data_IF_970799829715
#
_entry.id   IF_970799829715
#
_cell.length_a   1.000
_cell.length_b   1.000
_cell.length_c   1.000
_cell.angle_alpha   90.00
_cell.angle_beta   90.00
_cell.angle_gamma   90.00
#
_symmetry.space_group_name_H-M   'P 1'
#
loop_
_entity.id
_entity.type
_entity.pdbx_description
1 polymer ?
#
# COMPACT_ATOMS: atom_id res chain seq x y z
N UNK A 1 6.39 -3.13 28.39
CA UNK A 1 5.96 -4.04 27.83
C UNK A 1 4.39 -3.83 27.63
N UNK A 2 4.33 -3.31 26.41
CA UNK A 2 3.58 -3.60 24.84
C UNK A 2 3.18 -2.48 24.66
N UNK A 3 3.12 -1.63 23.18
CA UNK A 3 4.45 -1.65 22.11
C UNK A 3 3.52 -0.70 21.51
N UNK A 4 5.25 0.40 21.07
CA UNK A 4 5.10 1.48 20.38
C UNK A 4 5.09 1.59 19.18
N UNK A 5 4.00 0.47 18.73
CA UNK A 5 3.78 -0.51 17.12
C UNK A 5 2.45 -0.33 17.25
N UNK A 6 1.62 0.64 17.56
CA UNK A 6 0.11 0.88 17.08
C UNK A 6 -0.12 2.13 16.08
N UNK A 7 0.46 2.65 15.95
CA UNK A 7 0.43 4.20 15.00
C UNK A 7 1.56 4.81 14.62
N UNK A 8 1.81 3.41 13.44
CA UNK A 8 2.59 4.14 12.48
C UNK A 8 1.46 3.56 11.08
N UNK A 9 -0.09 3.49 11.01
CA UNK A 9 -0.73 3.19 10.70
C UNK A 9 -1.22 4.75 10.18
N UNK A 10 -0.42 4.96 8.94
CA UNK A 10 -1.40 6.07 7.54
C UNK A 10 -0.38 7.50 8.47
N UNK A 11 0.98 7.77 8.19
CA UNK A 11 1.08 8.87 8.17
C UNK A 11 0.67 9.73 7.09
N UNK A 12 -0.61 10.13 6.75
CA UNK A 12 -1.14 11.14 5.93
C UNK A 12 -0.79 12.10 5.84
N UNK A 13 1.02 12.49 5.89
CA UNK A 13 1.37 13.34 5.83
C UNK A 13 2.40 12.76 4.45
N UNK A 14 2.33 12.14 4.41
CA UNK A 14 3.29 11.20 2.85
C UNK A 14 2.34 11.91 1.59
N UNK A 15 2.34 12.87 0.76
CA UNK A 15 2.44 13.33 -0.65
C UNK A 15 2.46 12.28 -1.73
N UNK A 16 3.04 11.54 -1.41
CA UNK A 16 3.32 10.53 -2.69
C UNK A 16 2.11 9.60 -2.46
N UNK A 17 1.73 8.96 -1.09
CA UNK A 17 0.91 8.09 -0.53
C UNK A 17 -0.69 8.63 -0.77
N UNK A 18 -1.09 9.87 -0.41
CA UNK A 18 -2.04 10.52 -0.55
C UNK A 18 -3.21 10.08 -2.17
N UNK A 19 -2.76 10.09 -3.76
CA UNK A 19 -3.26 9.31 -5.00
C UNK A 19 -3.27 8.32 -4.81
N UNK A 20 -2.85 7.18 -4.07
CA UNK A 20 -3.03 5.72 -3.53
C UNK A 20 -3.81 5.52 -2.85
N UNK A 21 -3.90 6.59 -1.72
CA UNK A 21 -4.96 6.28 -0.69
C UNK A 21 -6.60 6.70 -1.19
N UNK A 22 -6.36 7.77 -2.14
CA UNK A 22 -7.80 8.20 -2.30
C UNK A 22 -8.32 7.06 -3.98
N UNK A 23 -7.41 6.27 -4.63
CA UNK A 23 -7.47 5.77 -5.59
C UNK A 23 -8.23 4.72 -4.65
N UNK A 24 -7.75 3.27 -3.81
CA UNK A 24 -7.92 2.69 -2.94
C UNK A 24 -9.74 3.25 -2.83
N UNK A 25 -9.76 3.99 -2.13
CA UNK A 25 -11.23 4.09 -1.47
C UNK A 25 -11.37 3.07 -0.36
N UNK A 26 -12.79 2.42 0.26
CA UNK A 26 -13.01 1.69 0.95
C UNK A 26 -11.90 0.15 0.86
N UNK A 27 -11.28 -0.10 0.12
CA UNK A 27 -10.26 -0.94 -0.12
C UNK A 27 -9.26 -1.07 0.50
N UNK A 28 -8.77 0.57 1.36
CA UNK A 28 -7.73 0.69 2.60
C UNK A 28 -8.26 -0.43 3.45
N UNK A 29 -9.40 -0.13 3.85
CA UNK A 29 -9.71 -1.19 5.17
C UNK A 29 -9.68 -2.26 4.93
N UNK A 30 -9.12 -3.07 4.42
CA UNK A 30 -8.66 -4.68 3.95
C UNK A 30 -7.10 -4.13 3.94
N UNK A 31 -6.62 -3.20 3.55
CA UNK A 31 -4.99 -3.25 3.51
C UNK A 31 -4.31 -2.14 4.17
N UNK A 32 -3.26 -2.34 4.34
CA UNK A 32 -2.08 -1.26 5.10
C UNK A 32 -1.11 -0.91 4.01
N UNK A 33 -0.77 0.58 3.99
CA UNK A 33 0.18 0.96 3.01
C UNK A 33 0.84 1.66 4.11
N UNK A 34 2.29 1.06 3.85
CA UNK A 34 3.31 1.80 4.47
C UNK A 34 4.61 2.08 3.57
N UNK A 35 4.90 3.42 3.85
CA UNK A 35 5.64 4.03 2.95
C UNK A 35 7.01 3.93 3.26
N UNK A 36 8.05 3.53 2.72
CA UNK A 36 9.76 3.59 2.67
C UNK A 36 10.17 4.51 1.92
N UNK A 37 10.05 5.61 2.01
CA UNK A 37 10.36 6.69 0.66
C UNK A 37 10.52 6.50 -0.79
N UNK A 38 11.32 5.62 -1.32
CA UNK A 38 11.37 5.13 -2.43
C UNK A 38 10.68 4.04 -2.59
N UNK A 39 9.69 2.90 -2.18
CA UNK A 39 8.87 2.20 -1.92
C UNK A 39 7.64 2.15 -0.98
N UNK A 40 6.41 1.13 -1.48
CA UNK A 40 5.48 1.46 -0.77
C UNK A 40 5.29 -0.77 -0.30
N UNK A 41 5.36 -0.58 0.70
CA UNK A 41 4.38 -2.03 1.10
C UNK A 41 2.99 -2.28 1.33
N UNK A 42 2.49 -3.07 0.58
CA UNK A 42 1.02 -3.57 0.77
C UNK A 42 0.70 -4.59 1.57
N UNK A 43 0.68 -4.64 2.48
CA UNK A 43 -0.52 -5.55 3.71
C UNK A 43 -1.22 -6.02 3.20
N UNK A 44 -1.96 -7.10 3.67
CA UNK A 44 -3.05 -7.63 3.95
C UNK A 44 -3.44 -7.06 5.63
N UNK A 45 -4.81 -6.92 5.79
CA UNK A 45 -4.95 -6.66 7.11
C UNK A 45 -5.96 -8.06 7.55
N UNK A 46 -7.08 -8.29 6.74
CA UNK A 46 -8.14 -9.38 6.80
C UNK A 46 -7.81 -10.37 5.18
N UNK A 47 -8.60 -11.49 5.49
CA UNK A 47 -9.24 -11.95 4.37
C UNK A 47 -9.31 -11.16 3.00
N UNK A 48 -8.21 -10.93 1.78
CA UNK A 48 -8.47 -10.38 0.88
C UNK A 48 -8.88 -11.20 -0.29
N UNK A 49 -9.65 -10.68 -1.20
CA UNK A 49 -9.96 -11.78 -2.31
C UNK A 49 -9.41 -11.19 -3.43
N UNK A 50 -9.46 -12.36 -4.12
CA UNK A 50 -8.34 -12.31 -5.59
C UNK A 50 -8.63 -10.72 -6.38
N UNK A 51 -9.76 -10.82 -6.42
CA UNK A 51 -10.39 -9.83 -7.07
C UNK A 51 -9.76 -8.42 -6.43
N UNK A 52 -10.36 -8.05 -5.24
CA UNK A 52 -9.63 -6.71 -4.36
C UNK A 52 -8.10 -6.77 -4.84
N UNK A 53 -7.67 -7.73 -4.63
CA UNK A 53 -6.06 -7.51 -4.74
C UNK A 53 -5.68 -7.14 -6.14
N UNK A 54 -6.18 -8.24 -7.29
CA UNK A 54 -6.05 -7.29 -8.87
C UNK A 54 -6.16 -5.84 -9.00
N UNK A 55 -7.48 -5.44 -8.71
CA UNK A 55 -7.84 -4.09 -8.23
C UNK A 55 -6.87 -2.95 -7.76
N UNK A 56 -6.55 -3.76 -6.37
CA UNK A 56 -5.14 -2.53 -5.92
C UNK A 56 -4.33 -3.03 -6.69
N UNK A 57 -3.74 -3.66 -7.40
CA UNK A 57 -2.06 -4.11 -8.24
C UNK A 57 -2.76 -2.99 -8.75
N UNK A 58 -3.86 -2.99 -9.94
CA UNK A 58 -4.05 -2.53 -10.33
C UNK A 58 -3.83 -0.33 -10.25
N UNK A 59 -5.01 0.13 -9.45
CA UNK A 59 -4.58 0.84 -8.94
C UNK A 59 -3.24 1.79 -8.73
N UNK A 60 -2.12 0.65 -8.37
CA UNK A 60 -0.70 0.91 -8.03
C UNK A 60 -0.32 1.20 -9.07
N UNK A 61 -0.63 0.44 -9.93
CA UNK A 61 0.84 0.79 -11.72
C UNK A 61 -0.04 2.18 -11.87
N UNK A 62 -1.27 2.43 -12.35
CA UNK A 62 -1.76 3.48 -12.49
C UNK A 62 -1.17 4.77 -12.32
N UNK A 63 -1.07 4.50 -10.49
CA UNK A 63 -0.24 5.50 -9.81
C UNK A 63 1.37 5.63 -10.30
N UNK A 64 2.09 4.51 -11.20
CA UNK A 64 3.35 4.82 -11.46
C UNK A 64 4.42 3.66 -10.73
N UNK A 65 3.72 2.85 -9.97
CA UNK A 65 4.08 1.91 -9.22
C UNK A 65 4.50 0.94 -9.86
N UNK A 66 5.44 0.20 -9.82
CA UNK A 66 5.89 -0.70 -10.66
C UNK A 66 6.03 -2.28 -9.02
N UNK A 67 5.81 -3.14 -9.19
CA UNK A 67 5.68 -4.39 -8.32
C UNK A 67 7.25 -5.05 -8.09
N UNK A 68 8.05 -4.36 -7.22
CA UNK A 68 9.29 -4.80 -7.16
C UNK A 68 9.46 -6.74 -6.57
N UNK A 69 8.53 -6.96 -5.75
CA UNK A 69 8.55 -8.19 -5.06
C UNK A 69 7.21 -8.68 -4.63
N UNK A 70 6.73 -9.99 -4.96
CA UNK A 70 5.33 -10.49 -4.55
C UNK A 70 5.92 -11.70 -3.59
N UNK A 71 5.34 -10.90 -2.57
CA UNK A 71 5.02 -12.24 -1.09
C UNK A 71 4.25 -12.03 -0.18
N UNK A 72 4.62 -12.70 1.06
CA UNK A 72 3.68 -12.30 2.14
C UNK A 72 3.08 -10.59 2.12
N UNK A 73 4.16 -9.70 1.96
CA UNK A 73 3.85 -8.47 1.61
C UNK A 73 4.44 -7.84 0.07
N UNK A 74 3.64 -7.40 -0.45
CA UNK A 74 3.93 -6.73 -2.16
C UNK A 74 4.75 -5.45 -1.84
N UNK A 75 5.81 -5.35 -2.31
CA UNK A 75 6.69 -4.47 -2.29
C UNK A 75 6.53 -3.63 -3.63
N UNK A 76 6.25 -2.26 -3.37
CA UNK A 76 6.26 -1.50 -5.14
C UNK A 76 7.01 -0.37 -4.89
N UNK A 77 7.43 -0.42 -6.08
CA UNK A 77 8.62 0.85 -6.26
C UNK A 77 8.03 2.04 -7.35
N UNK A 78 8.47 3.04 -6.90
CA UNK A 78 8.22 4.29 -7.99
C UNK A 78 8.99 4.29 -8.78
N UNK A 79 8.39 4.04 -10.26
CA UNK A 79 9.19 4.59 -10.82
C UNK A 79 9.32 6.28 -11.20
N UNK A 80 10.74 7.10 -10.46
CA UNK A 80 10.54 7.87 -10.65
C UNK A 80 11.06 8.30 -12.30
N UNK A 81 10.60 8.35 -13.08
CA UNK A 81 10.51 9.10 -14.44
C UNK A 81 11.20 10.59 -14.51
#
# INVERSE_FOLDING_TARGET
>A
MESLTRQAAIHAKDELVSPVVKGLGIRIHKVTILNEKDCIKVKQKSWLDKKDWVEIHDILRVQGFSLLANGKDSCWIRHIQ
#
